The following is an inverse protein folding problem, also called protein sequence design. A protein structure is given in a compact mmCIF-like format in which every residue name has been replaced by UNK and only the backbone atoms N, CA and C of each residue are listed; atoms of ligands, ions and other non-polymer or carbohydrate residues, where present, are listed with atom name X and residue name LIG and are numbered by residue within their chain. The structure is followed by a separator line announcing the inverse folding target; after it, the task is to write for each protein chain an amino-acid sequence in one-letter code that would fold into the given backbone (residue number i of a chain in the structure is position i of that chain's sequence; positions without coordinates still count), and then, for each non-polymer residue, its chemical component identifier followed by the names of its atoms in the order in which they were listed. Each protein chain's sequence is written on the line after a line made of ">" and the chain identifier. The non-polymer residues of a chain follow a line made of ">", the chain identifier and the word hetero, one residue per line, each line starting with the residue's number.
data_IF_411114879291
#
_entry.id   IF_411114879291
#
_cell.length_a   1.000
_cell.length_b   1.000
_cell.length_c   1.000
_cell.angle_alpha   90.00
_cell.angle_beta   90.00
_cell.angle_gamma   90.00
#
_symmetry.space_group_name_H-M   'P 1'
#
loop_
_entity.id
_entity.type
_entity.pdbx_description
1 polymer ?
#
# COMPACT_ATOMS: atom_id res chain seq x y z
N UNK A 1 -13.02 7.29 20.66
CA UNK A 1 -13.13 5.92 20.68
C UNK A 1 -12.27 5.13 20.50
N UNK A 2 -11.51 4.55 21.77
CA UNK A 2 -10.38 3.61 21.56
C UNK A 2 -10.38 2.43 20.68
N UNK A 3 -11.84 1.84 20.78
CA UNK A 3 -12.10 0.81 20.21
C UNK A 3 -11.97 0.71 19.01
N UNK A 4 -11.90 1.69 17.79
CA UNK A 4 -12.21 1.73 15.97
C UNK A 4 -11.03 1.97 16.14
N UNK A 5 -9.49 2.68 16.99
CA UNK A 5 -8.44 2.73 16.49
C UNK A 5 -7.90 2.15 16.55
N UNK A 6 -8.08 1.24 17.60
CA UNK A 6 -7.53 -0.22 18.12
C UNK A 6 -7.90 -1.05 17.16
N UNK A 7 -8.66 -1.29 16.74
CA UNK A 7 -9.10 -2.20 15.26
C UNK A 7 -8.29 -2.02 14.44
N UNK A 8 -8.60 -0.48 13.61
CA UNK A 8 -7.54 0.10 12.38
C UNK A 8 -6.02 0.28 12.86
N UNK A 9 -5.67 -0.11 14.20
CA UNK A 9 -4.18 -0.14 14.16
C UNK A 9 -3.90 -1.36 13.93
N UNK A 10 -4.05 -2.39 14.33
CA UNK A 10 -3.97 -3.78 13.80
C UNK A 10 -4.04 -4.37 12.61
N UNK A 11 -5.17 -3.55 11.59
CA UNK A 11 -5.38 -3.99 10.24
C UNK A 11 -4.29 -3.20 9.19
N UNK A 12 -3.79 -2.03 10.01
CA UNK A 12 -2.43 -1.68 9.91
C UNK A 12 -0.84 -2.06 9.87
N UNK A 13 -1.23 -3.16 11.10
CA UNK A 13 -0.14 -3.78 11.31
C UNK A 13 0.32 -5.02 10.24
N UNK A 14 -1.15 -5.52 10.55
CA UNK A 14 -1.52 -6.86 9.59
C UNK A 14 -1.45 -6.84 8.27
N UNK A 15 -1.62 -5.74 7.61
CA UNK A 15 -1.55 -5.28 6.32
C UNK A 15 0.06 -5.41 5.74
N UNK A 16 0.77 -4.27 6.65
CA UNK A 16 2.00 -4.32 6.47
C UNK A 16 3.20 -5.43 6.87
N UNK A 17 2.27 -6.27 7.32
CA UNK A 17 3.01 -7.96 7.52
C UNK A 17 2.52 -8.48 6.14
N UNK A 18 1.89 -8.39 5.97
CA UNK A 18 1.42 -8.98 4.77
C UNK A 18 2.13 -8.91 3.42
N UNK A 19 2.35 -7.53 3.33
CA UNK A 19 2.92 -6.66 2.37
C UNK A 19 4.59 -6.99 2.37
N UNK A 20 5.33 -7.45 3.84
CA UNK A 20 6.11 -7.55 3.71
C UNK A 20 6.66 -9.24 3.46
N UNK A 21 5.92 -9.97 3.72
CA UNK A 21 5.56 -11.56 3.21
C UNK A 21 5.23 -11.75 1.97
N UNK A 22 4.94 -10.93 1.34
CA UNK A 22 4.38 -10.89 -0.39
C UNK A 22 2.60 -11.56 -0.37
N UNK A 23 2.51 -11.75 1.08
CA UNK A 23 1.10 -12.24 0.84
C UNK A 23 -0.13 -11.05 0.08
N UNK A 24 0.73 -10.12 0.26
CA UNK A 24 -0.25 -8.79 -0.28
C UNK A 24 0.62 -8.26 -0.90
N UNK A 25 -0.41 -7.96 -2.19
CA UNK A 25 0.90 -6.92 -3.48
C UNK A 25 1.13 -5.76 -2.80
N UNK A 26 1.80 -4.85 -3.12
CA UNK A 26 2.38 -3.55 -2.74
C UNK A 26 1.43 -2.44 -3.29
N UNK A 27 0.81 -2.68 -4.43
CA UNK A 27 -0.68 -1.57 -4.74
C UNK A 27 -1.38 -1.84 -3.70
N UNK A 28 -1.79 -2.62 -3.94
CA UNK A 28 -3.53 -2.96 -3.01
C UNK A 28 -3.00 -2.51 -1.18
N UNK A 29 -2.14 -3.29 -0.39
CA UNK A 29 -1.73 -3.20 0.57
C UNK A 29 -1.13 -1.10 0.88
N UNK A 30 -0.85 -0.89 -0.08
CA UNK A 30 -0.63 0.51 0.04
C UNK A 30 -1.77 1.43 -0.23
N UNK A 31 -2.73 1.35 -0.97
CA UNK A 31 -4.11 1.96 -0.70
C UNK A 31 -4.93 1.54 0.55
N UNK A 32 -4.44 0.45 0.85
CA UNK A 32 -5.43 0.11 2.49
C UNK A 32 -4.59 0.71 3.24
N UNK A 33 -3.38 0.89 3.52
CA UNK A 33 -2.59 1.55 4.22
C UNK A 33 -2.65 3.03 4.27
N UNK A 34 -2.89 3.87 3.34
CA UNK A 34 -3.47 5.01 3.06
C UNK A 34 -4.69 5.52 3.43
N UNK A 35 -5.26 4.52 3.40
CA UNK A 35 -7.02 4.69 3.70
C UNK A 35 -6.89 4.37 5.69
N UNK A 36 -6.50 3.55 6.12
CA UNK A 36 -6.63 2.76 7.37
C UNK A 36 -6.19 4.31 7.97
N UNK A 37 -4.32 4.58 8.03
CA UNK A 37 -4.23 6.14 8.55
C UNK A 37 -4.79 7.21 9.14
N UNK A 38 -5.91 7.58 8.30
CA UNK A 38 -6.53 8.35 8.42
C UNK A 38 -7.55 8.20 10.19
N UNK A 39 -8.06 6.47 10.26
CA UNK A 39 -9.17 6.02 11.34
C UNK A 39 -7.97 5.91 12.15
N UNK A 40 -6.68 6.15 12.88
CA UNK A 40 -6.21 6.10 13.64
C UNK A 40 -5.56 7.44 13.90
N UNK A 41 -5.84 8.52 13.36
CA UNK A 41 -5.50 10.04 13.17
C UNK A 41 -3.74 10.15 12.81
N UNK A 42 -3.41 9.58 12.07
CA UNK A 42 -2.37 9.17 11.43
C UNK A 42 -1.72 9.89 10.07
N UNK A 43 -2.96 10.78 9.53
CA UNK A 43 -2.79 11.17 8.54
C UNK A 43 -1.43 12.11 7.95
N UNK A 44 -0.79 12.52 9.00
CA UNK A 44 0.48 13.90 8.96
C UNK A 44 1.38 13.17 9.21
N UNK A 45 1.85 11.47 9.69
CA UNK A 45 2.43 10.94 10.28
C UNK A 45 3.71 10.62 9.18
N UNK A 46 4.86 10.89 9.37
CA UNK A 46 5.77 10.78 8.08
C UNK A 46 6.29 8.94 8.27
N UNK A 47 5.55 8.14 9.08
CA UNK A 47 5.71 6.84 8.58
C UNK A 47 5.10 6.69 7.37
N UNK A 48 4.13 7.24 7.20
CA UNK A 48 2.67 6.84 5.94
C UNK A 48 3.71 7.25 5.19
N UNK A 49 5.11 8.58 4.72
CA UNK A 49 4.98 9.06 3.50
C UNK A 49 5.22 8.02 2.12
N UNK A 50 6.54 7.40 2.71
CA UNK A 50 6.92 6.61 1.31
C UNK A 50 5.45 5.48 1.05
N UNK A 51 4.50 5.26 1.83
CA UNK A 51 3.74 4.41 1.77
C UNK A 51 2.63 5.06 0.30
N UNK A 52 2.63 6.58 0.86
CA UNK A 52 2.00 7.87 0.46
C UNK A 52 2.30 7.77 -1.22
N UNK A 53 3.48 8.33 -0.92
CA UNK A 53 4.28 8.52 -2.36
C UNK A 53 3.78 7.32 -3.46
N UNK A 54 4.54 6.32 -3.09
CA UNK A 54 3.88 5.09 -3.90
C UNK A 54 2.79 4.97 -4.65
N UNK A 55 1.49 5.09 -3.35
CA UNK A 55 -0.12 5.18 -3.96
C UNK A 55 -0.42 5.80 -5.10
N UNK A 56 0.27 7.18 -5.03
CA UNK A 56 -0.16 8.31 -5.52
C UNK A 56 0.79 7.86 -6.93
N UNK A 57 1.87 7.82 -7.07
CA UNK A 57 2.30 7.24 -8.77
C UNK A 57 1.92 6.16 -9.09
N UNK A 58 1.02 4.88 -8.27
CA UNK A 58 0.33 3.90 -8.91
C UNK A 58 -1.10 4.04 -8.97
N UNK A 59 -1.44 5.02 -8.47
CA UNK A 59 -2.89 5.04 -8.76
C UNK A 59 -3.74 5.29 -10.14
N UNK A 60 -2.57 5.67 -10.98
CA UNK A 60 -3.30 5.49 -12.77
C UNK A 60 -3.16 4.08 -13.10
N UNK A 61 -3.14 2.55 -12.30
CA UNK A 61 -2.51 1.63 -12.61
C UNK A 61 -4.00 1.15 -12.31
N UNK A 62 -4.50 -0.10 -13.17
CA UNK A 62 -6.43 -0.24 -12.69
C UNK A 62 -5.62 -1.61 -11.62
N UNK A 63 -6.39 -1.95 -10.87
CA UNK A 63 -6.59 -3.14 -10.04
C UNK A 63 -7.84 -3.82 -9.76
N UNK A 64 -8.42 -4.92 -9.79
CA UNK A 64 -9.35 -6.22 -9.65
C UNK A 64 -10.43 -5.56 -10.79
N UNK A 65 -11.48 -5.45 -10.43
CA UNK A 65 -13.03 -5.38 -11.41
C UNK A 65 -12.20 -4.08 -12.88
N UNK A 66 -12.08 -3.15 -12.50
CA UNK A 66 -11.50 -2.20 -13.00
C UNK A 66 -10.37 -2.35 -14.49
N UNK A 67 -9.93 -3.10 -14.04
CA UNK A 67 -8.99 -3.86 -15.66
C UNK A 67 -10.00 -4.47 -16.62
N UNK A 68 -11.11 -4.58 -16.31
CA UNK A 68 -12.33 -5.27 -17.56
C UNK A 68 -11.93 -3.97 -18.19
N UNK A 69 -11.99 -2.83 -17.76
CA UNK A 69 -12.34 -2.02 -18.73
C UNK A 69 -11.27 -1.63 -19.91
N UNK A 70 -10.14 -1.98 -19.62
CA UNK A 70 -9.15 -1.50 -20.72
C UNK A 70 -8.86 -3.22 -21.60
N UNK A 71 -8.44 -2.75 -22.64
CA UNK A 71 -7.94 -3.25 -23.89
C UNK A 71 -6.87 -4.16 -23.29
N UNK A 72 -6.29 -5.81 -23.45
CA UNK A 72 -5.37 -6.46 -23.06
C UNK A 72 -3.86 -5.88 -23.52
N UNK A 73 -3.57 -5.62 -24.55
CA UNK A 73 -2.67 -4.93 -25.08
C UNK A 73 -2.08 -3.61 -24.12
N UNK A 74 -3.01 -2.74 -23.59
CA UNK A 74 -2.86 -1.53 -23.42
C UNK A 74 -2.53 -2.24 -21.50
N UNK A 75 -3.54 -2.95 -20.72
CA UNK A 75 -2.78 -3.79 -19.73
C UNK A 75 -1.53 -4.34 -19.50
N UNK A 76 -1.38 -5.05 -20.71
CA UNK A 76 0.41 -5.51 -20.69
C UNK A 76 1.16 -4.35 -20.46
N UNK A 77 1.10 -2.99 -21.05
CA UNK A 77 1.89 -2.08 -21.58
C UNK A 77 2.21 -2.11 -19.76
N UNK A 78 0.99 -1.52 -19.23
CA UNK A 78 0.69 -1.31 -17.85
C UNK A 78 1.72 -1.68 -16.85
N UNK A 79 0.98 -3.30 -17.16
CA UNK A 79 1.82 -4.43 -15.59
C UNK A 79 3.00 -4.21 -16.06
N UNK A 80 4.21 -3.89 -16.99
CA UNK A 80 5.38 -3.83 -17.47
C UNK A 80 5.88 -2.84 -16.58
N UNK A 81 5.32 -1.73 -17.17
CA UNK A 81 5.49 -0.40 -16.62
C UNK A 81 5.29 -0.10 -14.94
N UNK A 82 4.82 -1.09 -14.26
CA UNK A 82 4.35 -1.40 -12.79
C UNK A 82 5.29 -2.22 -12.27
N UNK A 83 5.56 -2.83 -12.77
CA UNK A 83 6.62 -4.10 -12.72
C UNK A 83 8.14 -3.44 -12.28
N UNK A 84 8.75 -2.83 -13.59
CA UNK A 84 9.70 -2.14 -13.02
C UNK A 84 9.70 -1.05 -11.96
N UNK A 85 8.95 -0.28 -11.81
CA UNK A 85 8.33 0.76 -10.80
C UNK A 85 8.43 -0.09 -9.43
N UNK A 86 7.73 -0.92 -9.08
CA UNK A 86 7.55 -2.50 -7.96
C UNK A 86 9.12 -3.03 -7.64
N UNK A 87 10.12 -3.43 -8.88
CA UNK A 87 11.15 -3.49 -8.62
C UNK A 87 11.57 -2.43 -7.63
N UNK A 88 12.26 -1.12 -8.21
CA UNK A 88 12.41 -0.26 -7.81
C UNK A 88 12.44 0.29 -6.29
N UNK A 89 10.69 0.46 -6.06
CA UNK A 89 10.27 1.03 -5.02
C UNK A 89 10.21 -0.18 -3.99
N UNK A 90 10.40 -1.33 -4.59
CA UNK A 90 10.33 -2.45 -3.10
C UNK A 90 11.16 -2.62 -1.98
N UNK A 91 12.36 -2.23 -2.08
CA UNK A 91 13.49 -2.24 -0.85
C UNK A 91 12.86 -0.88 0.08
N UNK A 92 12.39 0.22 -0.43
CA UNK A 92 12.06 1.39 0.38
C UNK A 92 10.49 1.29 1.02
N UNK A 93 9.93 0.42 0.22
CA UNK A 93 8.45 0.02 0.65
C UNK A 93 8.34 -1.00 1.56
N UNK A 94 9.33 -1.83 2.01
CA UNK A 94 9.30 -2.84 2.84
C UNK A 94 10.07 -1.97 3.90
N UNK A 95 10.90 -1.13 4.10
CA UNK A 95 11.82 -0.82 4.91
C UNK A 95 10.47 0.49 5.40
N UNK A 96 9.58 0.63 4.90
CA UNK A 96 8.49 1.62 5.42
C UNK A 96 7.40 1.05 6.31
N UNK A 97 7.06 -0.41 5.64
CA UNK A 97 6.53 -1.29 6.49
C UNK A 97 6.66 -2.16 7.97
N UNK A 98 8.35 -2.30 7.55
CA UNK A 98 9.06 -2.73 8.94
C UNK A 98 8.89 -1.61 9.85
N UNK A 99 9.17 -0.33 9.81
CA UNK A 99 8.77 0.95 10.62
C UNK A 99 7.85 1.28 11.09
N UNK A 100 6.93 0.85 10.35
CA UNK A 100 4.87 0.79 10.94
C UNK A 100 4.96 -0.64 11.76
N UNK A 101 5.15 -1.58 11.49
CA UNK A 101 5.17 -2.85 12.65
C UNK A 101 5.72 -2.29 14.03
N UNK A 102 7.02 -1.67 13.55
CA UNK A 102 7.61 -1.78 14.74
C UNK A 102 7.32 -0.48 15.70
N UNK A 103 6.22 0.59 15.23
CA UNK A 103 5.81 1.52 15.41
C UNK A 103 4.46 1.82 16.66
N UNK A 104 3.76 0.73 15.41
CA UNK A 104 2.53 0.45 15.86
C UNK A 104 2.16 -1.23 16.63
N UNK A 105 2.79 -1.62 15.91
CA UNK A 105 2.98 -3.08 16.90
C UNK A 105 2.64 -3.72 17.89
#
# INVERSE_FOLDING_TARGET
>A
MTGNQGKARREIVQTAMAMVSESLDLVSGSRRLCALRHEIGASDSELFYPIIGFESETDIYPVGDARAQYSQGYLQQLDQELEEYLDRSKPALVAACKRIIESLG
#
